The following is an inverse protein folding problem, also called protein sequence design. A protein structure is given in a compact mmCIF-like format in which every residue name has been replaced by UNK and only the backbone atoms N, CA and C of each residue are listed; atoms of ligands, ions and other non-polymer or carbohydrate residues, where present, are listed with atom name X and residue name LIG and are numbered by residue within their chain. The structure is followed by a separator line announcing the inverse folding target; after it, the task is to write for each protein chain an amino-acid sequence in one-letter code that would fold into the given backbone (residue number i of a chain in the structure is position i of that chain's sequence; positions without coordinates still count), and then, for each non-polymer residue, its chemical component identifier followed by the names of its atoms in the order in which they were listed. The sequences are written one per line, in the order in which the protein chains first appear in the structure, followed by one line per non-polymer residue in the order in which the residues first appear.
data_IF_494817473812
#
_entry.id   IF_494817473812
#
_cell.length_a   1.000
_cell.length_b   1.000
_cell.length_c   1.000
_cell.angle_alpha   90.00
_cell.angle_beta   90.00
_cell.angle_gamma   90.00
#
_symmetry.space_group_name_H-M   'P 1'
#
loop_
_entity.id
_entity.type
_entity.pdbx_description
1 polymer ?
#
# COMPACT_ATOMS: atom_id res chain seq x y z
N UNK A 1 4.97 -14.22 -1.89
CA UNK A 1 4.75 -13.95 -0.30
C UNK A 1 3.96 -14.99 0.53
N UNK A 2 4.12 -15.99 -0.43
CA UNK A 2 2.67 -17.42 0.14
C UNK A 2 3.54 -18.66 0.31
N UNK A 3 3.37 -19.23 0.86
CA UNK A 3 3.93 -20.95 0.58
C UNK A 3 2.44 -21.23 -0.18
N UNK A 4 3.04 -22.96 -1.06
CA UNK A 4 1.90 -23.37 -1.75
C UNK A 4 0.14 -23.75 -0.73
N UNK A 5 0.30 -24.06 0.98
CA UNK A 5 -0.66 -23.84 1.38
C UNK A 5 -1.11 -22.91 2.13
N UNK A 6 -1.17 -21.15 1.11
CA UNK A 6 -1.13 -20.35 1.58
C UNK A 6 -0.66 -19.45 2.86
N UNK A 7 -0.05 -20.29 3.59
CA UNK A 7 0.47 -19.47 4.91
C UNK A 7 1.50 -18.64 4.35
N UNK A 8 1.44 -17.65 5.08
CA UNK A 8 2.80 -16.51 4.99
C UNK A 8 4.27 -17.07 5.03
N UNK A 9 4.58 -16.70 3.84
CA UNK A 9 6.30 -17.94 3.78
C UNK A 9 7.16 -16.21 4.69
N UNK A 10 7.35 -16.35 5.59
CA UNK A 10 8.38 -15.01 6.55
C UNK A 10 9.72 -15.45 5.91
N UNK A 11 10.16 -16.76 5.05
CA UNK A 11 11.59 -17.05 5.07
C UNK A 11 12.04 -16.54 3.81
N UNK A 12 11.82 -16.39 2.58
CA UNK A 12 11.67 -16.10 1.15
C UNK A 12 12.34 -14.90 0.59
N UNK A 13 12.25 -14.22 2.15
CA UNK A 13 13.11 -12.43 1.61
C UNK A 13 11.92 -11.72 0.55
N UNK A 14 10.82 -12.03 0.17
CA UNK A 14 9.59 -11.28 -0.02
C UNK A 14 9.46 -9.77 0.51
N UNK A 15 9.49 -10.06 1.72
CA UNK A 15 9.32 -8.89 2.69
C UNK A 15 10.61 -7.82 2.51
N UNK A 16 11.35 -7.99 2.24
CA UNK A 16 12.38 -7.26 1.92
C UNK A 16 12.41 -6.44 0.66
N UNK A 17 11.85 -7.09 -0.16
CA UNK A 17 11.24 -6.80 -1.89
C UNK A 17 10.15 -5.25 -1.23
N UNK A 18 9.04 -6.29 -0.44
CA UNK A 18 8.25 -5.12 -0.38
C UNK A 18 8.90 -3.60 0.78
N UNK A 19 9.62 -3.92 1.39
CA UNK A 19 10.36 -2.83 2.08
C UNK A 19 11.57 -1.93 1.08
N UNK A 20 11.75 -2.45 0.76
CA UNK A 20 13.20 -1.64 -0.07
C UNK A 20 12.10 -0.84 -1.11
N UNK A 21 11.18 -1.69 -2.10
CA UNK A 21 10.67 -0.67 -3.40
C UNK A 21 9.70 0.13 -2.74
N UNK A 22 9.19 0.33 -1.58
CA UNK A 22 8.57 1.57 -0.85
C UNK A 22 9.61 2.60 -0.54
N UNK A 23 10.51 2.22 0.25
CA UNK A 23 11.93 2.92 0.40
C UNK A 23 12.65 3.60 -1.01
N UNK A 24 12.53 2.75 -2.00
CA UNK A 24 13.32 3.47 -3.22
C UNK A 24 12.28 4.41 -3.94
N UNK A 25 11.00 4.48 -3.82
CA UNK A 25 10.14 4.71 -4.24
C UNK A 25 9.73 6.41 -3.32
N UNK A 26 9.99 6.42 -1.91
CA UNK A 26 10.45 7.31 -1.12
C UNK A 26 11.16 8.20 -1.45
N UNK A 27 12.56 7.89 -1.69
CA UNK A 27 13.65 8.16 -2.09
C UNK A 27 13.45 9.17 -3.88
N UNK A 28 12.57 8.19 -4.43
CA UNK A 28 12.18 8.80 -5.85
C UNK A 28 11.58 10.25 -5.45
N UNK A 29 10.26 10.57 -5.01
CA UNK A 29 9.82 11.59 -4.45
C UNK A 29 10.81 12.31 -4.10
N UNK A 30 11.07 11.86 -2.66
CA UNK A 30 12.62 13.28 -1.85
C UNK A 30 12.59 13.81 -3.23
N UNK A 31 13.83 13.50 -4.86
CA UNK A 31 14.31 13.86 -5.48
C UNK A 31 13.40 14.81 -6.75
N UNK A 32 12.26 14.30 -6.69
CA UNK A 32 10.95 15.12 -7.56
C UNK A 32 11.08 16.46 -7.00
N UNK A 33 10.44 15.99 -5.75
CA UNK A 33 10.35 17.40 -4.44
C UNK A 33 11.16 18.16 -4.54
N UNK A 34 12.40 17.80 -4.27
CA UNK A 34 13.92 18.94 -4.07
C UNK A 34 14.05 19.54 -5.61
N UNK A 35 14.00 19.24 -6.72
CA UNK A 35 13.92 19.45 -8.01
C UNK A 35 12.82 20.57 -8.12
N UNK A 36 11.56 19.92 -7.66
CA UNK A 36 10.80 21.69 -7.33
C UNK A 36 10.78 22.58 -6.19
N UNK A 37 11.66 22.57 -6.05
CA UNK A 37 11.75 23.40 -4.74
C UNK A 37 10.93 23.39 -3.24
N UNK A 38 10.21 22.04 -3.65
CA UNK A 38 9.29 21.71 -2.64
C UNK A 38 9.61 20.65 -1.24
N UNK A 39 8.92 20.60 -0.41
CA UNK A 39 9.27 19.48 0.75
C UNK A 39 8.24 18.57 0.37
N UNK A 40 8.74 17.27 0.41
CA UNK A 40 7.52 16.06 0.34
C UNK A 40 6.61 15.71 1.86
N UNK A 41 5.66 15.45 1.62
CA UNK A 41 4.83 15.12 2.97
C UNK A 41 5.07 14.53 3.78
N UNK A 42 5.43 14.49 4.84
CA UNK A 42 5.86 13.60 6.05
C UNK A 42 5.35 12.61 5.75
N UNK A 43 5.90 11.57 6.70
CA UNK A 43 5.67 10.53 7.03
C UNK A 43 4.98 10.24 8.53
N UNK A 44 3.90 9.31 8.86
CA UNK A 44 3.05 9.46 10.24
C UNK A 44 4.32 9.21 11.21
N UNK A 45 4.51 9.33 12.17
CA UNK A 45 5.54 9.43 12.98
C UNK A 45 4.64 8.12 14.16
N UNK A 46 3.25 8.16 14.32
CA UNK A 46 2.49 7.67 14.70
C UNK A 46 0.96 7.62 14.27
N UNK A 47 0.40 6.56 14.15
CA UNK A 47 -1.07 6.71 13.30
C UNK A 47 -2.09 7.56 14.10
N UNK A 48 -3.02 8.48 13.09
CA UNK A 48 -3.76 9.42 13.33
C UNK A 48 -5.13 8.97 14.17
N UNK A 49 -5.58 10.08 14.85
CA UNK A 49 -6.62 10.00 16.09
C UNK A 49 -8.07 9.31 14.57
N UNK A 50 -8.63 8.84 15.68
CA UNK A 50 -9.82 8.06 14.69
C UNK A 50 -11.07 9.65 14.52
N UNK A 51 -10.97 10.59 14.99
CA UNK A 51 -11.59 11.35 14.92
C UNK A 51 -11.30 12.77 14.59
N UNK A 52 -10.28 12.83 13.54
CA UNK A 52 -9.08 14.07 13.24
C UNK A 52 -10.27 14.28 12.05
N UNK A 53 -9.96 16.24 12.29
CA UNK A 53 -10.60 16.91 10.80
C UNK A 53 -10.12 17.21 9.91
N UNK A 54 -11.05 17.11 8.35
CA UNK A 54 -9.81 16.85 7.31
C UNK A 54 -9.24 18.32 7.01
N UNK A 55 -9.51 19.50 7.52
CA UNK A 55 -8.89 20.83 7.38
C UNK A 55 -8.61 21.14 9.13
N UNK A 56 -7.15 21.24 9.30
CA UNK A 56 -6.83 21.89 10.52
C UNK A 56 -6.03 23.32 10.62
N UNK A 57 -6.17 24.08 11.23
CA UNK A 57 -5.79 25.29 11.66
C UNK A 57 -4.31 25.45 12.41
N UNK A 58 -3.85 26.15 12.89
CA UNK A 58 -2.86 26.19 13.81
C UNK A 58 -3.15 28.25 14.59
N UNK A 59 -3.38 28.26 15.77
CA UNK A 59 -3.41 29.38 16.39
C UNK A 59 -1.91 30.25 15.45
N UNK A 60 -1.60 31.35 15.39
CA UNK A 60 -0.86 32.04 15.03
C UNK A 60 -1.38 33.35 15.05
N UNK A 61 0.20 34.63 15.40
CA UNK A 61 -0.36 35.85 15.61
C UNK A 61 0.59 36.45 14.52
N UNK A 62 -0.10 36.77 13.64
CA UNK A 62 0.48 38.29 12.69
C UNK A 62 -0.03 39.77 13.49
N UNK A 63 1.11 40.47 13.24
CA UNK A 63 0.84 41.98 13.68
C UNK A 63 0.19 42.28 15.18
N UNK A 64 0.23 41.40 15.71
CA UNK A 64 -0.44 41.40 17.20
C UNK A 64 -1.79 41.11 17.31
N UNK A 65 -2.47 40.54 16.18
CA UNK A 65 -3.54 40.48 16.11
C UNK A 65 -3.30 38.58 16.46
N UNK A 66 -4.52 37.93 17.01
CA UNK A 66 -4.38 36.26 16.68
C UNK A 66 -5.43 36.06 15.03
N UNK A 67 -4.58 35.17 14.79
CA UNK A 67 -4.09 34.54 13.20
C UNK A 67 -5.00 33.56 13.29
N UNK A 68 -5.74 32.66 12.59
CA UNK A 68 -5.23 31.39 11.47
C UNK A 68 -4.21 30.91 10.51
N UNK A 69 -3.56 29.57 10.49
CA UNK A 69 -2.73 29.08 9.69
C UNK A 69 -2.85 27.91 9.26
N UNK A 70 -3.40 27.85 7.45
CA UNK A 70 -3.92 26.33 7.66
C UNK A 70 -2.84 25.40 7.65
N UNK A 71 -3.08 24.08 8.22
CA UNK A 71 -1.58 23.16 8.90
C UNK A 71 -1.44 22.16 7.72
N UNK A 72 -0.84 21.77 6.42
CA UNK A 72 -1.46 21.39 6.11
C UNK A 72 -0.71 19.34 6.45
N UNK A 73 0.59 19.16 7.16
CA UNK A 73 0.81 18.28 7.96
C UNK A 73 -0.38 17.62 8.77
N UNK A 74 -0.97 18.55 9.36
CA UNK A 74 -2.29 17.89 10.10
C UNK A 74 -3.21 17.94 9.40
N UNK A 75 -3.95 17.97 8.08
CA UNK A 75 -5.14 17.88 7.47
C UNK A 75 -4.54 16.69 6.51
N UNK A 76 -6.36 16.65 5.78
CA UNK A 76 -6.09 15.53 4.46
C UNK A 76 -6.20 13.84 4.76
N UNK A 77 -6.74 13.78 6.25
CA UNK A 77 -6.78 12.46 6.34
C UNK A 77 -7.65 11.77 7.66
N UNK A 78 -8.35 12.42 7.50
CA UNK A 78 -10.10 12.04 7.73
C UNK A 78 -9.81 11.21 7.63
N UNK A 79 -10.35 9.95 7.96
CA UNK A 79 -11.08 8.41 8.19
C UNK A 79 -12.36 8.81 6.95
N UNK A 80 -12.49 8.04 6.34
CA UNK A 80 -13.76 8.81 5.15
C UNK A 80 -15.01 7.85 5.47
N UNK A 81 -15.84 8.00 5.44
CA UNK A 81 -16.77 6.88 5.35
C UNK A 81 -16.95 5.86 4.93
N UNK A 82 -17.56 4.44 5.49
CA UNK A 82 -17.27 3.44 5.35
C UNK A 82 -18.06 3.09 3.74
N UNK A 83 -17.95 2.60 2.92
CA UNK A 83 -18.57 1.80 1.58
C UNK A 83 -20.24 1.35 2.46
N UNK A 84 -20.66 1.45 1.19
CA UNK A 84 -22.52 1.32 1.12
C UNK A 84 -22.33 -0.16 1.36
N UNK A 85 -23.21 -1.05 2.54
CA UNK A 85 -23.49 -2.42 2.90
C UNK A 85 -22.01 -3.26 2.63
N UNK A 86 -20.81 -2.32 2.89
CA UNK A 86 -19.40 -3.04 3.85
C UNK A 86 -19.26 -3.73 4.82
N UNK A 87 -19.49 -4.38 6.07
CA UNK A 87 -19.46 -4.39 6.91
C UNK A 87 -18.02 -4.57 7.45
N UNK A 88 -16.89 -5.14 6.42
CA UNK A 88 -15.06 -5.15 6.51
C UNK A 88 -14.56 -3.76 6.62
N UNK A 89 -15.21 -3.38 5.72
CA UNK A 89 -14.85 -1.60 5.52
C UNK A 89 -15.17 -1.00 6.67
N UNK A 90 -15.84 -0.99 7.38
CA UNK A 90 -17.27 -0.61 8.04
C UNK A 90 -16.43 -0.77 10.11
N UNK A 91 -16.00 -2.19 9.63
CA UNK A 91 -14.80 -2.80 11.05
C UNK A 91 -13.57 -1.56 11.05
N UNK A 92 -13.15 -1.83 9.87
CA UNK A 92 -11.42 -1.31 9.42
C UNK A 92 -11.27 -0.11 9.43
N UNK A 93 -12.90 0.69 9.31
CA UNK A 93 -12.93 2.40 9.55
C UNK A 93 -13.02 2.29 11.05
N UNK A 94 -13.47 1.71 12.32
CA UNK A 94 -13.91 2.05 13.34
C UNK A 94 -13.52 2.43 13.86
N UNK A 95 -13.69 3.59 15.49
CA UNK A 95 -12.29 3.44 16.58
C UNK A 95 -12.22 2.66 16.61
N UNK A 96 -13.20 1.18 17.14
CA UNK A 96 -12.97 0.50 17.82
C UNK A 96 -11.68 -0.68 17.05
N UNK A 97 -11.65 -0.91 16.58
CA UNK A 97 -10.38 -1.26 15.51
C UNK A 97 -9.32 -1.01 15.25
N UNK A 98 -9.47 0.81 15.03
CA UNK A 98 -8.10 1.32 15.57
C UNK A 98 -7.40 1.30 16.92
N UNK A 99 -8.16 1.43 17.94
CA UNK A 99 -7.84 1.47 18.79
C UNK A 99 -7.39 -0.16 19.81
N UNK A 100 -8.28 -1.07 19.23
CA UNK A 100 -8.61 -2.70 19.91
C UNK A 100 -7.15 -3.14 19.14
N UNK A 101 -6.78 -2.89 17.70
CA UNK A 101 -5.88 -3.78 16.92
C UNK A 101 -4.80 -2.82 16.03
N UNK A 102 -4.87 -1.64 15.10
CA UNK A 102 -4.12 -1.41 14.90
C UNK A 102 -3.23 -0.30 15.57
N UNK A 103 -3.53 0.40 16.73
CA UNK A 103 -2.66 0.87 17.51
C UNK A 103 -1.47 -0.13 18.39
N UNK A 104 -2.22 -1.40 18.74
CA UNK A 104 -1.19 -2.06 19.58
C UNK A 104 -0.26 -2.90 18.85
N UNK A 105 -0.85 -2.95 17.73
CA UNK A 105 0.45 -3.92 16.12
C UNK A 105 1.22 -2.63 16.34
N UNK A 106 0.91 -1.44 15.52
CA UNK A 106 1.88 -0.22 15.91
C UNK A 106 2.89 -0.36 16.88
N UNK A 107 2.44 -0.09 18.33
CA UNK A 107 3.56 0.05 18.87
C UNK A 107 4.30 -1.63 19.01
N UNK A 108 3.91 -2.61 18.71
CA UNK A 108 4.53 -3.92 18.60
C UNK A 108 5.57 -3.57 17.27
N UNK A 109 5.77 -3.00 16.51
CA UNK A 109 6.75 -3.04 15.21
C UNK A 109 7.30 -1.93 15.60
N UNK A 110 7.33 -1.05 16.68
CA UNK A 110 8.17 -0.09 17.54
C UNK A 110 9.02 -0.35 18.49
N UNK A 111 8.49 -1.76 18.99
CA UNK A 111 9.40 -2.12 19.92
C UNK A 111 10.31 -2.95 19.75
N UNK A 112 11.71 -2.66 20.60
CA UNK A 112 12.94 -3.14 20.50
C UNK A 112 12.89 -4.47 20.71
N UNK A 113 12.33 -5.27 21.60
CA UNK A 113 11.96 -6.58 22.09
C UNK A 113 11.76 -7.65 20.91
N UNK A 114 10.75 -6.98 20.02
CA UNK A 114 9.95 -7.86 19.18
C UNK A 114 11.10 -7.63 17.79
N UNK A 115 11.55 -6.24 17.80
CA UNK A 115 12.10 -5.74 16.14
C UNK A 115 13.80 -6.79 16.72
N UNK A 116 14.51 -6.88 17.76
CA UNK A 116 15.50 -7.87 17.37
C UNK A 116 15.44 -9.32 17.40
N UNK A 117 14.05 -9.67 17.65
CA UNK A 117 13.90 -10.84 17.34
C UNK A 117 13.44 -11.22 16.25
N UNK A 118 13.46 -10.57 14.86
CA UNK A 118 13.13 -10.65 14.02
C UNK A 118 13.94 -10.44 12.69
N UNK A 119 13.91 -11.13 11.44
CA UNK A 119 14.84 -11.01 10.16
C UNK A 119 14.05 -9.66 9.82
N UNK A 120 14.98 -8.96 8.42
CA UNK A 120 14.21 -7.93 7.66
C UNK A 120 12.91 -8.49 6.69
N UNK A 121 13.35 -8.96 6.30
CA UNK A 121 11.79 -9.97 5.32
C UNK A 121 11.02 -10.46 6.20
N UNK A 122 11.13 -11.39 7.68
CA UNK A 122 9.93 -11.17 8.87
C UNK A 122 9.06 -9.81 8.74
N UNK A 123 10.33 -9.00 8.92
CA UNK A 123 9.41 -7.40 8.82
C UNK A 123 8.57 -7.33 8.23
N UNK A 124 9.17 -7.52 6.87
CA UNK A 124 8.71 -6.46 5.69
C UNK A 124 7.14 -7.35 5.38
N UNK A 125 7.43 -8.66 5.64
CA UNK A 125 6.03 -9.76 5.10
C UNK A 125 4.99 -9.19 6.30
N UNK A 126 5.35 -9.42 7.71
CA UNK A 126 4.57 -8.62 8.71
C UNK A 126 3.80 -7.88 8.91
N UNK A 127 4.43 -6.50 8.11
CA UNK A 127 4.03 -4.97 8.14
C UNK A 127 3.30 -4.66 6.57
N UNK A 128 3.22 -5.65 5.64
CA UNK A 128 2.52 -6.02 4.37
C UNK A 128 1.38 -6.75 4.69
N UNK A 129 1.04 -7.81 4.95
CA UNK A 129 0.05 -8.51 4.96
C UNK A 129 -0.54 -8.39 6.81
N UNK A 130 -0.49 -6.90 7.19
CA UNK A 130 -1.28 -6.65 8.72
C UNK A 130 -1.57 -5.48 8.12
N UNK A 131 -0.95 -4.54 8.76
CA UNK A 131 -0.71 -2.72 9.64
C UNK A 131 -0.79 -2.34 7.84
N UNK A 132 -0.58 -2.25 7.20
CA UNK A 132 0.19 -1.77 5.82
C UNK A 132 -1.20 -1.77 5.02
N UNK A 133 -1.94 -3.03 4.55
CA UNK A 133 -2.96 -3.09 4.62
C UNK A 133 -4.27 -2.71 4.72
N UNK A 134 -4.47 -2.86 6.31
CA UNK A 134 -5.05 -1.99 6.67
C UNK A 134 -5.08 -0.49 7.15
N UNK A 135 -4.19 -0.02 6.65
CA UNK A 135 -4.27 1.44 6.29
C UNK A 135 -4.64 1.94 5.20
N UNK A 136 -4.43 1.19 3.99
CA UNK A 136 -4.64 1.43 2.67
C UNK A 136 -6.60 1.38 2.71
N UNK A 137 -6.76 0.03 3.37
CA UNK A 137 -8.15 0.30 3.48
C UNK A 137 -9.07 1.43 4.38
N UNK A 138 -8.17 1.66 5.50
CA UNK A 138 -8.96 2.69 6.50
C UNK A 138 -9.15 4.06 5.95
N UNK A 139 -8.35 4.32 5.26
CA UNK A 139 -8.10 5.52 4.68
C UNK A 139 -8.25 6.11 3.42
N UNK A 140 -8.98 4.21 2.27
CA UNK A 140 -9.68 5.20 1.20
C UNK A 140 -11.17 5.57 1.37
N UNK A 141 -11.25 6.00 0.38
CA UNK A 141 -12.85 6.31 -0.23
C UNK A 141 -13.65 5.99 -0.92
N UNK A 142 -14.67 5.52 -0.78
CA UNK A 142 -15.25 4.88 -1.97
C UNK A 142 -16.42 5.53 -2.23
N UNK A 143 -16.19 6.54 -3.87
CA UNK A 143 -16.84 7.09 -4.63
C UNK A 143 -17.97 6.24 -5.38
N UNK A 144 -19.42 7.03 -5.24
CA UNK A 144 -20.38 6.46 -5.92
C UNK A 144 -20.67 7.43 -7.17
N UNK A 145 -21.13 6.63 -8.36
CA UNK A 145 -22.17 7.56 -9.24
C UNK A 145 -23.64 8.03 -9.09
N UNK A 146 -23.76 9.49 -9.48
CA UNK A 146 -24.88 10.24 -8.34
C UNK A 146 -26.21 9.53 -9.31
N UNK A 147 -25.95 9.02 -10.58
CA UNK A 147 -27.27 8.63 -11.67
C UNK A 147 -27.62 7.21 -11.11
N UNK A 148 -26.63 6.25 -11.02
CA UNK A 148 -26.93 4.83 -11.36
C UNK A 148 -26.72 4.30 -9.48
N UNK A 149 -25.69 4.79 -8.66
CA UNK A 149 -25.15 4.88 -7.78
C UNK A 149 -24.44 3.93 -7.16
N UNK A 150 -24.09 3.13 -8.78
CA UNK A 150 -22.93 2.36 -8.44
C UNK A 150 -21.39 2.54 -8.00
N UNK A 151 -20.53 2.07 -7.03
CA UNK A 151 -19.20 2.58 -7.19
C UNK A 151 -18.31 2.87 -8.05
N UNK A 152 -17.56 4.17 -8.13
CA UNK A 152 -16.87 4.39 -9.42
C UNK A 152 -15.16 3.67 -8.90
N UNK A 153 -14.84 3.11 -9.84
CA UNK A 153 -13.32 2.71 -10.12
C UNK A 153 -12.83 1.41 -10.88
N UNK A 154 -12.28 0.84 -10.93
CA UNK A 154 -11.61 -0.42 -11.97
C UNK A 154 -12.51 -1.67 -11.30
N UNK A 155 -13.09 -2.03 -12.57
CA UNK A 155 -13.72 -3.58 -12.33
C UNK A 155 -13.28 -4.47 -12.15
N UNK A 156 -11.71 -4.54 -12.43
CA UNK A 156 -10.73 -5.07 -12.26
C UNK A 156 -9.04 -4.92 -12.17
N UNK A 157 -8.52 -5.51 -11.60
CA UNK A 157 -6.85 -5.57 -11.08
C UNK A 157 -6.18 -5.40 -12.80
N UNK A 158 -7.25 -5.80 -13.85
CA UNK A 158 -6.52 -6.02 -15.09
C UNK A 158 -7.44 -4.85 -16.16
N UNK A 159 -7.98 -4.12 -15.94
CA UNK A 159 -8.59 -3.03 -16.48
C UNK A 159 -7.92 -1.90 -16.58
N UNK A 160 -7.19 -1.79 -17.77
CA UNK A 160 -5.82 -0.69 -17.68
C UNK A 160 -6.50 0.10 -19.22
N UNK A 161 -7.49 0.66 -18.87
CA UNK A 161 -7.82 1.33 -19.90
C UNK A 161 -7.79 2.83 -19.53
N UNK A 162 -6.22 3.99 -20.89
CA UNK A 162 -6.00 4.96 -20.81
C UNK A 162 -7.43 5.92 -19.55
N UNK A 163 -8.26 6.04 -19.74
CA UNK A 163 -9.36 6.51 -18.38
C UNK A 163 -8.66 7.06 -17.51
N UNK A 164 -7.86 5.12 -16.83
CA UNK A 164 -7.83 4.90 -15.59
C UNK A 164 -6.41 6.24 -15.08
N UNK A 165 -5.51 7.00 -16.05
CA UNK A 165 -4.60 7.35 -15.82
C UNK A 165 -4.66 8.94 -15.82
N UNK A 166 -5.40 9.64 -15.22
CA UNK A 166 -6.43 10.73 -14.89
C UNK A 166 -5.83 10.97 -13.36
N UNK A 167 -4.62 11.82 -13.20
CA UNK A 167 -4.69 12.16 -11.71
C UNK A 167 -5.52 12.27 -11.44
N UNK A 168 -6.76 12.67 -11.49
CA UNK A 168 -7.65 12.71 -10.24
C UNK A 168 -8.17 10.81 -9.68
N UNK A 169 -7.85 9.97 -10.33
CA UNK A 169 -8.20 8.40 -9.93
C UNK A 169 -7.13 8.32 -8.87
N UNK A 170 -6.97 8.58 -7.68
CA UNK A 170 -6.26 8.42 -6.76
C UNK A 170 -7.01 7.36 -5.55
N UNK A 171 -7.78 6.18 -6.17
CA UNK A 171 -8.11 5.03 -5.00
C UNK A 171 -6.80 5.07 -4.08
N UNK A 172 -6.89 5.34 -3.26
CA UNK A 172 -5.64 4.72 -2.21
C UNK A 172 -6.13 3.06 -1.94
N UNK A 173 -7.11 2.74 -2.18
CA UNK A 173 -7.83 0.66 -2.26
C UNK A 173 -7.22 0.05 -3.80
N UNK A 174 -6.69 1.00 -4.38
CA UNK A 174 -5.94 0.15 -5.92
C UNK A 174 -4.32 0.68 -5.81
N UNK A 175 -3.73 -0.59 -6.55
CA UNK A 175 -2.14 -0.38 -6.92
C UNK A 175 -1.84 0.22 -7.63
N UNK A 176 -3.29 0.61 -8.78
CA UNK A 176 -3.00 1.50 -10.09
C UNK A 176 -2.65 3.03 -9.64
N UNK A 177 -3.46 3.13 -8.73
CA UNK A 177 -3.58 4.56 -8.31
C UNK A 177 -3.24 4.78 -6.47
N UNK A 178 -2.70 3.48 -5.81
CA UNK A 178 -2.86 4.55 -4.57
C UNK A 178 -1.95 5.43 -4.37
N UNK A 179 -0.36 5.26 -5.02
CA UNK A 179 0.37 6.15 -4.82
C UNK A 179 0.64 7.70 -5.60
N UNK A 180 -0.50 7.71 -5.95
CA UNK A 180 -1.20 9.16 -6.37
C UNK A 180 -1.96 9.99 -5.22
N UNK A 181 -2.52 9.49 -3.86
CA UNK A 181 -2.85 9.33 -3.15
C UNK A 181 -1.76 10.30 -2.14
N UNK A 182 -1.97 11.86 -1.48
CA UNK A 182 -0.91 12.15 -0.53
C UNK A 182 -1.15 10.96 0.72
N UNK A 183 -2.20 10.89 1.31
CA UNK A 183 -2.23 9.24 2.45
C UNK A 183 -1.23 8.68 1.92
N UNK A 184 -0.78 7.98 1.38
CA UNK A 184 -0.12 6.66 0.74
C UNK A 184 1.85 7.54 1.24
N UNK A 185 1.67 8.27 0.99
CA UNK A 185 3.11 8.80 1.41
C UNK A 185 3.08 8.86 2.78
N UNK A 186 2.48 9.56 3.59
CA UNK A 186 2.36 9.51 5.13
C UNK A 186 2.12 8.27 5.99
N UNK A 187 1.50 7.08 5.48
CA UNK A 187 1.06 5.84 5.75
C UNK A 187 2.95 4.67 5.46
N UNK A 188 3.26 5.28 4.39
CA UNK A 188 4.47 4.34 4.17
C UNK A 188 5.73 5.39 4.71
N UNK A 189 5.83 6.42 4.50
CA UNK A 189 6.65 6.93 5.19
C UNK A 189 6.70 6.12 7.02
N UNK A 190 5.57 5.66 7.73
CA UNK A 190 5.65 5.30 8.52
C UNK A 190 6.18 4.18 8.84
N UNK A 191 5.88 3.35 7.28
CA UNK A 191 6.41 1.99 7.45
C UNK A 191 8.00 2.03 6.88
N UNK A 192 8.66 2.86 6.30
CA UNK A 192 9.98 3.17 6.05
C UNK A 192 10.79 3.22 7.50
N UNK A 193 10.15 4.01 8.42
CA UNK A 193 10.72 4.28 9.23
C UNK A 193 10.80 3.08 10.46
N UNK A 194 9.99 2.38 10.23
CA UNK A 194 10.23 0.61 10.76
C UNK A 194 11.55 0.35 10.56
N UNK A 195 12.24 0.61 9.15
CA UNK A 195 13.24 -0.25 8.90
C UNK A 195 14.49 0.22 9.64
N UNK A 196 14.00 1.46 10.12
CA UNK A 196 15.27 2.35 10.90
C UNK A 196 14.93 1.97 12.30
N UNK A 197 13.98 1.83 12.74
CA UNK A 197 13.54 1.18 14.46
C UNK A 197 14.43 -0.25 14.08
N UNK A 198 14.12 -1.04 13.14
CA UNK A 198 15.06 -2.43 13.27
C UNK A 198 16.42 -2.58 13.12
N UNK A 199 16.50 -1.70 12.26
CA UNK A 199 18.07 -1.29 12.00
C UNK A 199 18.83 -1.01 13.54
N UNK A 200 18.38 0.07 13.93
CA UNK A 200 19.11 0.42 14.98
C UNK A 200 18.90 -0.73 16.22
N UNK A 201 18.20 -1.24 16.66
CA UNK A 201 18.63 -2.43 17.50
C UNK A 201 18.93 -3.80 17.36
N UNK A 202 19.43 -3.66 15.97
CA UNK A 202 20.00 -5.15 15.27
C UNK A 202 21.42 -4.76 15.06
N UNK A 203 22.05 -3.04 15.33
CA UNK A 203 22.94 -2.91 14.56
C UNK A 203 24.70 -3.73 14.67
N UNK A 204 24.33 -4.40 15.58
CA UNK A 204 25.82 -5.29 16.02
C UNK A 204 25.78 -6.60 15.33
N UNK A 205 24.63 -6.97 13.93
CA UNK A 205 23.98 -7.91 13.94
C UNK A 205 23.88 -7.90 12.10
N UNK A 206 24.04 -6.68 12.07
CA UNK A 206 23.82 -6.37 10.60
C UNK A 206 25.16 -5.34 9.83
N UNK A 207 25.21 -5.75 8.60
CA UNK A 207 26.28 -4.90 7.78
C UNK A 207 25.36 -3.60 6.93
N UNK A 208 25.48 -2.62 7.49
CA UNK A 208 25.19 -1.34 6.78
C UNK A 208 25.51 -1.46 5.08
N UNK A 209 24.80 -1.12 4.08
CA UNK A 209 25.61 -1.37 2.34
C UNK A 209 24.47 0.08 1.34
N UNK A 210 24.70 -0.23 0.07
CA UNK A 210 24.06 0.75 -1.13
C UNK A 210 23.83 -0.22 -2.01
N UNK A 211 22.26 -0.79 -1.81
CA UNK A 211 21.64 -1.43 -3.38
C UNK A 211 20.68 -0.39 -4.26
N UNK A 212 21.73 -0.11 -5.52
CA UNK A 212 21.48 0.60 -6.53
C UNK A 212 20.99 2.27 -6.35
N UNK A 213 21.34 2.74 -5.69
CA UNK A 213 22.02 3.90 -4.67
C UNK A 213 20.69 4.22 -3.52
N UNK A 214 20.18 3.10 -2.92
CA UNK A 214 19.60 3.23 -2.18
C UNK A 214 19.81 2.74 -0.70
N UNK A 215 20.31 3.09 0.58
CA UNK A 215 20.84 2.99 1.89
C UNK A 215 20.08 1.53 2.27
N UNK A 216 20.61 0.52 2.46
CA UNK A 216 20.13 -0.48 2.83
C UNK A 216 21.45 -1.40 3.51
N UNK A 217 21.23 -2.75 3.42
CA UNK A 217 21.73 -3.60 4.29
C UNK A 217 22.34 -4.53 3.30
N UNK A 218 23.56 -5.23 3.83
CA UNK A 218 24.46 -6.29 3.33
C UNK A 218 23.75 -7.69 3.14
N UNK A 219 22.96 -8.75 2.13
CA UNK A 219 22.81 -9.79 2.56
C UNK A 219 23.88 -10.77 3.33
N UNK A 220 23.23 -11.03 4.42
CA UNK A 220 23.93 -12.79 5.20
C UNK A 220 23.53 -13.71 5.23
N UNK A 221 22.07 -14.04 4.82
CA UNK A 221 21.66 -15.02 4.89
C UNK A 221 20.55 -15.30 6.23
N UNK A 222 21.19 -14.28 7.16
CA UNK A 222 20.36 -14.17 8.34
C UNK A 222 19.64 -13.56 8.98
N UNK A 223 19.69 -12.17 9.00
CA UNK A 223 19.13 -10.94 9.23
C UNK A 223 18.69 -10.03 8.39
N UNK A 224 19.55 -10.57 7.56
CA UNK A 224 18.81 -9.68 5.62
C UNK A 224 19.35 -11.32 4.68
N UNK A 225 17.94 -11.51 4.28
CA UNK A 225 18.07 -12.80 3.11
C UNK A 225 18.18 -12.35 1.77
N UNK A 226 18.01 -11.27 1.15
CA UNK A 226 18.22 -10.84 0.24
C UNK A 226 19.62 -10.03 -0.46
N UNK A 227 19.89 -9.80 -1.26
CA UNK A 227 20.74 -8.89 -1.89
C UNK A 227 21.20 -8.25 -2.87
N UNK A 228 20.15 -8.27 -3.57
CA UNK A 228 19.45 -7.49 -4.75
C UNK A 228 17.72 -7.73 -4.25
N UNK A 229 17.05 -6.91 -3.68
CA UNK A 229 15.68 -6.94 -3.81
C UNK A 229 14.96 -6.39 -4.49
N UNK A 230 13.77 -6.95 -5.05
CA UNK A 230 13.30 -6.87 -6.31
C UNK A 230 12.31 -5.30 -5.76
N UNK A 231 12.34 -4.49 -7.14
CA UNK A 231 11.89 -3.27 -6.97
C UNK A 231 10.78 -3.81 -8.59
N UNK A 232 11.77 -3.77 -9.63
CA UNK A 232 11.10 -3.50 -11.12
C UNK A 232 11.46 -4.42 -12.00
N UNK A 233 11.19 -5.37 -13.22
CA UNK A 233 12.02 -6.50 -13.70
C UNK A 233 13.38 -5.36 -14.48
N UNK A 234 14.29 -5.35 -14.17
CA UNK A 234 15.44 -4.74 -14.74
C UNK A 234 15.70 -6.46 -15.48
N UNK A 235 15.84 -6.35 -16.68
CA UNK A 235 17.13 -6.65 -17.15
C UNK A 235 18.66 -6.41 -17.07
N UNK A 236 19.75 -7.32 -17.03
CA UNK A 236 21.15 -6.77 -16.23
C UNK A 236 21.38 -6.20 -17.63
N UNK A 237 21.49 -4.82 -17.79
CA UNK A 237 22.11 -3.98 -18.53
C UNK A 237 21.77 -2.73 -17.59
N UNK A 238 22.91 -2.57 -17.41
CA UNK A 238 24.02 -1.24 -16.07
C UNK A 238 23.96 0.06 -16.95
N UNK A 239 23.39 1.21 -15.97
CA UNK A 239 23.51 2.62 -16.56
C UNK A 239 23.11 2.94 -17.79
N UNK A 240 21.76 4.01 -17.48
CA UNK A 240 21.75 5.22 -17.90
C UNK A 240 21.26 5.42 -19.61
N UNK A 241 21.30 4.29 -20.12
CA UNK A 241 20.00 4.34 -21.59
C UNK A 241 19.17 4.26 -21.59
N UNK A 242 18.54 5.40 -22.28
CA UNK A 242 17.10 5.85 -22.73
C UNK A 242 16.16 5.11 -22.47
N UNK A 243 15.13 4.89 -21.37
CA UNK A 243 14.05 3.95 -21.91
C UNK A 243 13.26 4.31 -22.92
N UNK A 244 12.71 3.91 -23.58
CA UNK A 244 11.78 3.75 -24.57
C UNK A 244 10.83 3.38 -23.54
N UNK A 245 9.90 5.13 -23.22
CA UNK A 245 8.55 4.88 -21.77
C UNK A 245 7.73 3.31 -22.34
N UNK A 246 7.47 4.05 -23.81
CA UNK A 246 6.71 3.55 -24.37
C UNK A 246 6.57 2.17 -24.45
N UNK A 247 8.10 1.37 -24.64
CA UNK A 247 8.22 -0.08 -24.81
C UNK A 247 8.11 -1.10 -23.33
N UNK A 248 8.77 -0.09 -22.25
CA UNK A 248 8.50 -0.77 -20.96
C UNK A 248 6.74 -0.68 -21.04
N UNK A 249 6.05 0.31 -21.09
CA UNK A 249 4.39 0.30 -20.76
C UNK A 249 4.33 -1.25 -21.46
N UNK A 250 4.15 -1.61 -22.94
CA UNK A 250 3.88 -2.37 -23.55
C UNK A 250 4.54 -3.80 -22.99
N UNK A 251 5.39 -3.87 -22.53
CA UNK A 251 5.57 -5.20 -21.82
C UNK A 251 4.87 -5.41 -20.60
N UNK A 252 4.60 -3.97 -19.49
CA UNK A 252 3.75 -4.51 -18.59
C UNK A 252 2.41 -4.51 -19.17
N UNK A 253 1.88 -4.62 -19.98
CA UNK A 253 0.78 -4.58 -20.39
C UNK A 253 0.33 -6.12 -20.79
N UNK A 254 2.06 -6.53 -21.32
CA UNK A 254 1.48 -7.87 -21.74
C UNK A 254 1.68 -8.88 -20.78
N UNK A 255 2.80 -8.35 -19.59
CA UNK A 255 2.49 -9.61 -18.27
C UNK A 255 1.11 -9.01 -17.51
N UNK A 256 0.77 -7.86 -17.33
CA UNK A 256 -0.91 -8.22 -17.05
C UNK A 256 -1.56 -8.93 -17.74
N UNK A 257 -1.86 -9.00 -19.00
CA UNK A 257 -2.31 -9.67 -19.80
C UNK A 257 -2.34 -11.43 -19.46
N UNK A 258 -0.85 -11.72 -19.24
CA UNK A 258 -0.42 -12.79 -19.24
C UNK A 258 -0.98 -13.32 -16.95
N UNK A 259 -1.25 -11.95 -16.66
CA UNK A 259 -1.26 -12.48 -15.31
C UNK A 259 -3.51 -12.53 -15.36
N UNK A 260 -3.71 -11.97 -16.08
CA UNK A 260 -5.24 -12.02 -16.21
C UNK A 260 -5.37 -13.67 -16.68
N UNK A 261 -4.43 -14.19 -17.57
CA UNK A 261 -5.27 -15.37 -17.42
C UNK A 261 -4.43 -16.53 -17.05
N UNK A 262 -3.99 -16.57 -16.08
CA UNK A 262 -3.19 -17.53 -15.22
C UNK A 262 -4.02 -17.17 -13.63
N UNK A 263 -4.84 -16.27 -13.40
CA UNK A 263 -5.76 -16.28 -11.70
C UNK A 263 -6.86 -15.75 -12.45
N UNK A 264 -6.88 -16.32 -14.04
CA UNK A 264 -8.54 -16.76 -14.49
C UNK A 264 -9.32 -17.79 -13.40
N UNK A 265 -10.30 -17.35 -13.38
CA UNK A 265 -11.31 -19.23 -12.31
C UNK A 265 -11.39 -20.09 -13.62
N UNK A 266 -11.49 -21.28 -13.84
CA UNK A 266 -11.30 -22.63 -14.29
C UNK A 266 -12.39 -21.31 -14.77
N UNK A 267 -12.75 -21.90 -16.53
CA UNK A 267 -14.12 -21.54 -16.55
C UNK A 267 -15.58 -22.94 -16.60
N UNK A 268 -16.20 -22.05 -16.03
CA UNK A 268 -17.96 -23.00 -15.43
C UNK A 268 -18.41 -23.76 -16.40
N UNK A 269 -18.55 -25.16 -16.28
CA UNK A 269 -19.63 -25.72 -17.35
C UNK A 269 -20.84 -25.47 -17.86
N UNK A 270 -20.65 -25.10 -19.05
CA UNK A 270 -21.56 -24.24 -20.16
C UNK A 270 -23.07 -24.39 -19.62
N UNK A 271 -23.35 -23.14 -18.64
CA UNK A 271 -24.48 -22.33 -18.48
C UNK A 271 -25.41 -21.99 -19.50
N UNK A 272 -26.63 -21.99 -19.49
CA UNK A 272 -27.31 -21.39 -20.08
C UNK A 272 -27.08 -19.65 -20.15
N UNK A 273 -27.26 -18.76 -21.72
CA UNK A 273 -26.87 -17.80 -21.93
C UNK A 273 -27.69 -16.32 -21.47
N UNK A 274 -28.26 -16.57 -20.08
CA UNK A 274 -28.92 -15.40 -19.21
C UNK A 274 -27.75 -15.21 -17.26
N UNK A 275 -26.67 -15.68 -17.47
CA UNK A 275 -25.76 -15.54 -16.15
C UNK A 275 -24.46 -14.95 -16.58
N UNK A 276 -24.42 -14.04 -17.29
CA UNK A 276 -23.30 -13.03 -17.72
C UNK A 276 -23.51 -12.03 -17.15
N UNK A 277 -23.93 -11.83 -15.70
CA UNK A 277 -23.04 -10.85 -14.83
C UNK A 277 -21.96 -11.40 -13.68
N UNK A 278 -21.75 -12.02 -13.78
CA UNK A 278 -20.79 -13.36 -13.17
C UNK A 278 -19.37 -12.96 -12.64
N UNK A 279 -19.01 -12.05 -11.95
CA UNK A 279 -17.23 -12.01 -11.29
C UNK A 279 -16.62 -11.90 -11.91
N UNK A 280 -16.54 -10.34 -12.64
CA UNK A 280 -15.27 -9.80 -12.01
C UNK A 280 -14.83 -8.94 -10.58
N UNK A 281 -13.91 -9.77 -9.73
CA UNK A 281 -14.18 -8.93 -8.27
C UNK A 281 -13.48 -7.40 -8.86
N UNK A 282 -13.77 -6.34 -7.94
CA UNK A 282 -13.90 -4.70 -8.77
C UNK A 282 -12.19 -4.60 -8.03
N UNK A 283 -11.56 -4.23 -8.46
CA UNK A 283 -9.76 -4.34 -7.98
C UNK A 283 -9.47 -3.94 -6.92
N UNK A 284 -10.79 -3.22 -6.53
CA UNK A 284 -10.46 -2.56 -4.58
C UNK A 284 -10.68 -3.94 -3.67
N UNK A 285 -11.61 -4.80 -3.94
CA UNK A 285 -12.11 -5.56 -3.40
C UNK A 285 -10.91 -6.63 -3.85
N UNK A 286 -10.15 -7.02 -4.97
CA UNK A 286 -9.33 -7.70 -5.06
C UNK A 286 -8.02 -7.68 -4.31
N UNK A 287 -7.57 -6.19 -4.34
CA UNK A 287 -6.66 -5.47 -3.96
C UNK A 287 -6.63 -5.74 -2.04
N UNK A 288 -7.93 -5.96 -1.52
CA UNK A 288 -8.17 -5.46 -0.08
C UNK A 288 -7.79 -7.01 -0.05
N UNK A 289 -8.37 -8.14 -0.92
CA UNK A 289 -8.26 -9.51 -0.37
C UNK A 289 -6.63 -9.95 -0.57
N UNK A 290 -5.94 -9.50 -1.73
CA UNK A 290 -4.42 -9.30 -1.54
C UNK A 290 -3.86 -9.38 -0.03
N UNK A 291 -4.12 -7.88 0.25
CA UNK A 291 -3.41 -7.72 1.15
C UNK A 291 -4.40 -8.17 2.42
N UNK A 292 -5.23 -8.52 2.81
CA UNK A 292 -5.36 -9.06 3.78
C UNK A 292 -5.39 -10.76 4.00
N UNK A 293 -4.83 -11.41 3.02
CA UNK A 293 -4.19 -12.78 2.98
C UNK A 293 -5.69 -13.40 3.11
N UNK A 294 -6.91 -13.07 2.49
CA UNK A 294 -8.15 -13.51 2.71
C UNK A 294 -9.14 -13.35 1.66
N UNK A 295 -9.58 -14.40 0.91
CA UNK A 295 -10.99 -14.34 0.28
C UNK A 295 -12.04 -14.19 0.94
N UNK A 296 -13.03 -13.08 0.92
CA UNK A 296 -14.61 -13.54 1.43
C UNK A 296 -15.28 -14.06 0.89
N UNK A 297 -15.61 -15.62 1.71
CA UNK A 297 -16.98 -16.36 1.58
C UNK A 297 -18.03 -15.91 0.78
N UNK A 298 -18.06 -16.46 -0.86
CA UNK A 298 -18.94 -15.98 -1.74
C UNK A 298 -20.18 -15.83 -0.54
N UNK A 299 -21.24 -14.79 -0.48
CA UNK A 299 -22.46 -14.69 -0.26
C UNK A 299 -23.06 -15.65 -1.40
N UNK A 300 -23.52 -16.89 -0.73
CA UNK A 300 -24.33 -17.59 -1.17
C UNK A 300 -25.69 -16.85 -0.70
N UNK A 301 -26.04 -16.24 -1.83
CA UNK A 301 -27.72 -15.88 -2.06
C UNK A 301 -28.50 -16.95 -1.18
N UNK A 302 -29.12 -17.02 0.10
CA UNK A 302 -30.06 -17.59 0.70
C UNK A 302 -31.40 -18.40 -0.18
N UNK A 303 -30.72 -19.64 -0.33
CA UNK A 303 -31.53 -20.46 -1.26
C UNK A 303 -32.69 -20.81 -0.23
N UNK A 304 -34.13 -20.21 -0.84
CA UNK A 304 -35.38 -20.06 -1.30
C UNK A 304 -35.94 -19.27 -0.07
#
# INVERSE_FOLDING_TARGET
PFRETRALDLENGAGEDFLYMHRKMFLMLKDVYAKAGASPPAGWTALPGAAVPQTVYNEATDSGAKTFVFAPDSSGFMVPPPARDDDVDRMLKSPTFLSGVMRPLSGIFQSPRFLSAMTLGELGNLLEFTIHGWMHVRWTHTLYDLATGDPIGRESLFDIDPKWDDPSNDDLGDFYSSHIHPTFWRLHGWIDDRINDWARVNADRITTDTVDDVPWFAADGTMVQVGQPFYWPTAHHGHHDSHDDEADIRVMEEVMGIMKNVLAPPAPPAAPADATRALLTPARLAFRDALLGVSLPEVVAPAG
#
